data_IF_703660037611
#
_entry.id   IF_703660037611
#
_cell.length_a   1.000
_cell.length_b   1.000
_cell.length_c   1.000
_cell.angle_alpha   90.00
_cell.angle_beta   90.00
_cell.angle_gamma   90.00
#
_symmetry.space_group_name_H-M   'P 1'
#
loop_
_entity.id
_entity.type
_entity.pdbx_description
1 polymer ?
#
# COMPACT_ATOMS: atom_id res chain seq x y z
N UNK A 1 -21.99 -24.43 -10.41
CA UNK A 1 -22.22 -24.40 -8.88
C UNK A 1 -22.05 -24.12 -7.86
N UNK A 2 -20.28 -24.47 -7.47
CA UNK A 2 -19.73 -24.70 -6.28
C UNK A 2 -19.11 -22.96 -6.52
N UNK A 3 -18.67 -21.99 -7.64
CA UNK A 3 -18.08 -21.16 -7.53
C UNK A 3 -18.93 -20.24 -7.11
N UNK A 4 -20.01 -20.00 -7.53
CA UNK A 4 -21.07 -18.97 -7.37
C UNK A 4 -21.65 -18.63 -5.48
N UNK A 5 -21.72 -20.15 -5.52
CA UNK A 5 -21.63 -20.09 -3.71
C UNK A 5 -20.83 -19.80 -2.94
N UNK A 6 -19.50 -19.77 -3.23
CA UNK A 6 -18.19 -19.15 -2.71
C UNK A 6 -18.08 -17.58 -3.00
N UNK A 7 -18.06 -16.99 -4.45
CA UNK A 7 -18.64 -15.79 -4.52
C UNK A 7 -19.01 -15.30 -3.36
N UNK A 8 -20.51 -15.75 -3.33
CA UNK A 8 -21.64 -15.02 -2.50
C UNK A 8 -21.13 -15.11 -1.25
N UNK A 9 -20.70 -16.32 -0.79
CA UNK A 9 -20.42 -15.92 1.20
C UNK A 9 -19.62 -14.86 1.05
N UNK A 10 -18.35 -14.99 -0.01
CA UNK A 10 -17.36 -13.87 0.15
C UNK A 10 -17.65 -12.44 0.20
N UNK A 11 -18.68 -12.31 -0.60
CA UNK A 11 -19.33 -10.98 -0.54
C UNK A 11 -20.54 -10.64 0.38
N UNK A 12 -20.97 -11.48 0.39
CA UNK A 12 -21.88 -11.11 2.37
C UNK A 12 -21.22 -11.13 3.31
N UNK A 13 -19.52 -10.88 3.65
CA UNK A 13 -19.18 -10.82 4.74
C UNK A 13 -18.49 -9.38 4.19
N UNK A 14 -19.18 -8.77 2.87
CA UNK A 14 -18.54 -6.73 2.81
C UNK A 14 -20.39 -6.03 2.61
N UNK A 15 -20.73 -6.15 3.91
CA UNK A 15 -22.53 -5.82 4.20
C UNK A 15 -22.70 -4.44 3.10
N UNK A 16 -21.75 -3.94 3.11
CA UNK A 16 -21.90 -2.57 2.59
C UNK A 16 -21.40 -1.99 1.60
N UNK A 17 -20.94 -3.23 0.47
CA UNK A 17 -20.34 -2.69 -0.79
C UNK A 17 -21.69 -2.84 -1.57
N UNK A 18 -22.04 -1.74 -2.62
CA UNK A 18 -22.84 -1.78 -3.59
C UNK A 18 -22.81 -2.48 -4.63
N UNK A 19 -23.52 -3.15 -5.42
CA UNK A 19 -23.31 -3.96 -6.89
C UNK A 19 -21.92 -3.51 -7.29
N UNK A 20 -22.25 -2.15 -7.68
CA UNK A 20 -21.77 -1.20 -9.20
C UNK A 20 -20.02 -1.08 -8.13
N UNK A 21 -20.07 -1.33 -6.87
CA UNK A 21 -18.30 -0.92 -6.26
C UNK A 21 -17.42 -2.45 -6.25
N UNK A 22 -18.12 -3.51 -6.86
CA UNK A 22 -17.74 -5.06 -7.00
C UNK A 22 -17.79 -4.86 -8.73
N UNK A 23 -16.37 -5.86 -8.57
CA UNK A 23 -16.41 -6.64 -10.15
C UNK A 23 -15.43 -8.08 -9.61
N UNK A 24 -15.92 -8.80 -10.79
CA UNK A 24 -15.39 -10.02 -10.44
C UNK A 24 -14.82 -10.87 -12.26
N UNK A 25 -13.64 -11.19 -12.02
CA UNK A 25 -13.03 -11.87 -13.28
C UNK A 25 -12.55 -13.13 -13.37
N UNK A 26 -13.11 -14.04 -13.85
CA UNK A 26 -12.54 -15.72 -13.89
C UNK A 26 -11.41 -15.94 -14.92
N UNK A 27 -11.13 -17.06 -15.41
CA UNK A 27 -10.30 -17.45 -16.09
C UNK A 27 -8.48 -16.55 -16.72
N UNK A 28 -9.04 -16.21 -17.76
CA UNK A 28 -7.74 -15.02 -18.37
C UNK A 28 -8.06 -13.86 -18.08
N UNK A 29 -9.21 -13.37 -17.52
CA UNK A 29 -9.07 -12.11 -17.31
C UNK A 29 -8.67 -11.76 -16.03
N UNK A 30 -8.84 -12.86 -15.05
CA UNK A 30 -8.20 -12.84 -13.59
C UNK A 30 -7.15 -12.91 -13.71
N UNK A 31 -6.30 -13.64 -14.65
CA UNK A 31 -5.00 -13.54 -14.84
C UNK A 31 -4.51 -12.28 -15.41
N UNK A 32 -5.24 -11.70 -16.25
CA UNK A 32 -4.97 -10.11 -16.29
C UNK A 32 -4.78 -9.13 -15.82
N UNK A 33 -6.08 -9.30 -15.21
CA UNK A 33 -6.41 -8.89 -14.28
C UNK A 33 -5.14 -8.94 -12.76
N UNK A 34 -4.93 -9.70 -12.52
CA UNK A 34 -3.57 -10.23 -11.33
C UNK A 34 -1.80 -9.20 -12.02
N UNK A 35 -1.58 -9.48 -13.40
CA UNK A 35 -0.92 -8.90 -13.65
C UNK A 35 -0.74 -7.20 -14.13
N UNK A 36 -2.15 -6.65 -14.22
CA UNK A 36 -1.91 -5.22 -14.27
C UNK A 36 -2.26 -4.46 -12.47
N UNK A 37 -2.42 -5.09 -11.62
CA UNK A 37 -2.40 -5.25 -10.52
C UNK A 37 -1.21 -5.31 -9.88
N UNK A 38 -0.35 -6.68 -10.26
CA UNK A 38 1.22 -6.68 -9.62
C UNK A 38 1.94 -5.56 -10.34
N UNK A 39 2.06 -5.29 -11.42
CA UNK A 39 2.82 -4.03 -12.28
C UNK A 39 2.48 -2.90 -11.97
N UNK A 40 1.27 -2.39 -11.30
CA UNK A 40 1.21 -1.49 -10.67
C UNK A 40 0.56 -0.54 -12.13
N UNK A 41 0.33 -0.92 -12.67
CA UNK A 41 -0.35 0.13 -14.20
C UNK A 41 -2.12 0.02 -13.40
N UNK A 42 -2.66 -0.99 -12.93
CA UNK A 42 -4.06 -0.34 -12.39
C UNK A 42 -3.92 0.12 -11.36
N UNK A 43 -2.84 0.98 -10.96
CA UNK A 43 -2.94 2.00 -9.29
C UNK A 43 -3.40 3.13 -9.81
N UNK A 44 -3.48 4.32 -9.11
CA UNK A 44 -3.29 5.65 -9.31
C UNK A 44 -2.23 6.18 -9.30
N UNK A 45 -1.16 5.72 -8.67
CA UNK A 45 0.23 6.01 -8.99
C UNK A 45 0.51 4.63 -9.88
N UNK A 46 1.00 5.20 -11.23
CA UNK A 46 1.59 4.31 -12.52
C UNK A 46 2.43 3.44 -11.55
N UNK A 47 2.78 2.19 -11.93
CA UNK A 47 4.10 1.54 -11.33
C UNK A 47 4.82 1.46 -10.26
N UNK A 48 3.75 1.79 -8.97
CA UNK A 48 4.42 1.57 -7.70
C UNK A 48 4.78 0.33 -7.49
N UNK A 49 5.74 0.47 -6.45
CA UNK A 49 6.50 -1.06 -6.52
C UNK A 49 5.94 -1.77 -4.92
N UNK A 50 4.56 -0.84 -4.11
CA UNK A 50 4.25 -1.49 -3.62
C UNK A 50 3.30 -2.82 -3.30
N UNK A 51 2.79 -2.70 -4.54
CA UNK A 51 1.78 -3.86 -4.32
C UNK A 51 2.24 -5.24 -4.58
N UNK A 52 3.34 -4.90 -5.34
CA UNK A 52 3.88 -6.18 -6.07
C UNK A 52 4.51 -7.01 -4.98
N UNK A 53 5.44 -6.26 -3.94
CA UNK A 53 6.04 -6.64 -2.78
C UNK A 53 4.53 -7.01 -1.77
N UNK A 54 3.47 -6.46 -1.46
CA UNK A 54 2.64 -6.86 -0.84
C UNK A 54 2.03 -8.18 -1.37
N UNK A 55 1.86 -8.78 -2.53
CA UNK A 55 1.44 -9.46 -3.30
C UNK A 55 2.48 -10.91 -3.23
N UNK A 56 3.69 -10.56 -2.99
CA UNK A 56 4.36 -11.54 -3.04
C UNK A 56 4.28 -12.04 -1.29
N UNK A 57 4.41 -10.93 -0.57
CA UNK A 57 4.20 -11.61 0.89
C UNK A 57 3.28 -11.82 1.45
N UNK A 58 1.77 -11.62 1.16
CA UNK A 58 0.87 -12.08 0.84
C UNK A 58 0.92 -13.96 0.39
N UNK A 59 1.06 -14.18 -1.02
CA UNK A 59 1.44 -15.52 -1.52
C UNK A 59 2.50 -16.40 -0.66
N UNK A 60 3.61 -15.67 -0.14
CA UNK A 60 4.40 -16.39 1.17
C UNK A 60 3.51 -16.95 2.26
N UNK A 61 2.33 -16.24 3.26
CA UNK A 61 1.52 -16.28 3.79
C UNK A 61 0.68 -17.53 3.75
N UNK A 62 0.35 -17.16 2.68
CA UNK A 62 -0.72 -18.36 2.04
C UNK A 62 -0.31 -19.54 1.98
N UNK A 63 0.95 -20.01 1.39
CA UNK A 63 1.94 -20.91 1.88
C UNK A 63 2.28 -21.38 2.65
N UNK A 64 2.58 -20.36 3.38
CA UNK A 64 2.82 -21.16 4.90
C UNK A 64 1.39 -21.60 5.75
N UNK A 65 0.42 -21.00 5.18
CA UNK A 65 -0.90 -21.87 5.79
C UNK A 65 -1.56 -22.76 5.17
N UNK A 66 -0.66 -23.18 4.12
CA UNK A 66 -1.25 -24.70 3.32
C UNK A 66 -2.59 -24.44 2.25
N UNK A 67 -2.57 -23.14 1.89
CA UNK A 67 -3.84 -22.49 1.31
C UNK A 67 -3.56 -22.79 0.15
N UNK A 68 -2.84 -22.84 -0.35
CA UNK A 68 -1.88 -23.13 -1.79
C UNK A 68 -2.02 -24.24 -2.28
N UNK A 69 -2.80 -24.74 -3.63
CA UNK A 69 -2.82 -25.90 -4.18
C UNK A 69 -1.76 -25.71 -5.48
N UNK A 70 -0.92 -26.96 -5.70
CA UNK A 70 -0.19 -26.38 -6.47
C UNK A 70 -0.62 -25.40 -7.94
N UNK A 71 -1.46 -25.91 -8.55
CA UNK A 71 -1.88 -25.24 -9.52
C UNK A 71 -2.41 -23.57 -9.44
N UNK A 72 -2.55 -23.04 -8.18
CA UNK A 72 -2.60 -21.97 -7.92
C UNK A 72 -1.53 -21.32 -7.47
N UNK A 73 -0.61 -21.99 -7.01
CA UNK A 73 0.47 -21.80 -6.68
C UNK A 73 1.59 -21.30 -8.14
N UNK A 74 1.68 -22.54 -9.03
CA UNK A 74 1.67 -22.05 -10.02
C UNK A 74 1.50 -20.78 -11.35
N UNK A 75 0.14 -20.79 -10.77
CA UNK A 75 -0.25 -19.70 -11.45
C UNK A 75 0.02 -18.33 -10.94
N UNK A 76 0.14 -18.05 -9.99
CA UNK A 76 0.44 -16.82 -9.14
C UNK A 76 2.66 -16.40 -9.55
N UNK A 77 3.31 -17.86 -9.18
CA UNK A 77 4.56 -17.71 -9.84
C UNK A 77 4.47 -17.18 -10.84
N UNK A 78 4.16 -17.79 -12.00
CA UNK A 78 3.96 -17.10 -13.57
C UNK A 78 3.27 -16.02 -13.47
N UNK A 79 2.19 -15.53 -12.74
CA UNK A 79 2.00 -13.70 -12.76
C UNK A 79 2.87 -13.13 -12.16
N UNK A 80 3.74 -13.45 -11.10
CA UNK A 80 4.98 -12.60 -10.30
C UNK A 80 5.95 -12.92 -11.36
N UNK A 81 6.64 -13.80 -11.89
CA UNK A 81 7.31 -13.78 -13.22
C UNK A 81 7.26 -13.07 -14.93
N UNK A 82 6.17 -12.81 -15.01
CA UNK A 82 5.53 -11.81 -16.22
C UNK A 82 5.85 -10.75 -15.64
N UNK A 83 5.44 -10.62 -14.25
CA UNK A 83 4.71 -8.62 -13.56
C UNK A 83 6.24 -8.22 -13.82
N UNK A 84 7.09 -8.95 -13.20
CA UNK A 84 8.70 -9.15 -13.54
C UNK A 84 9.39 -8.45 -14.51
N UNK A 85 9.08 -9.20 -15.53
CA UNK A 85 9.38 -9.13 -16.98
C UNK A 85 8.85 -7.65 -17.80
N UNK A 86 7.64 -7.61 -17.54
CA UNK A 86 6.87 -6.29 -18.21
C UNK A 86 7.57 -4.93 -17.15
N UNK A 87 8.06 -5.29 -16.17
CA UNK A 87 7.91 -3.96 -15.25
C UNK A 87 9.94 -4.05 -15.83
N UNK A 88 11.03 -4.90 -16.09
CA UNK A 88 11.80 -4.74 -16.71
C UNK A 88 12.19 -4.14 -18.14
N UNK A 89 11.03 -4.57 -18.76
CA UNK A 89 11.37 -3.96 -20.15
C UNK A 89 10.39 -2.96 -20.63
N UNK A 90 9.71 -2.30 -19.69
CA UNK A 90 9.25 -1.38 -19.72
C UNK A 90 9.92 0.41 -18.77
N UNK A 91 9.00 1.59 -19.30
CA UNK A 91 9.52 2.31 -18.24
C UNK A 91 8.84 2.63 -16.85
N UNK A 92 7.78 1.41 -16.44
CA UNK A 92 7.61 1.39 -15.49
C UNK A 92 8.71 1.11 -13.84
N UNK A 93 9.39 0.83 -14.01
CA UNK A 93 10.69 0.45 -13.49
C UNK A 93 11.88 1.88 -13.17
N UNK A 94 11.90 2.65 -14.18
CA UNK A 94 12.87 3.83 -14.19
C UNK A 94 12.91 4.48 -13.08
N UNK A 95 11.42 5.16 -13.00
CA UNK A 95 11.19 6.38 -11.87
C UNK A 95 9.88 5.61 -10.81
N UNK A 96 10.36 4.70 -9.97
CA UNK A 96 9.14 4.44 -8.90
C UNK A 96 8.90 5.24 -8.11
N UNK A 97 8.20 5.71 -8.68
CA UNK A 97 6.77 6.79 -7.63
C UNK A 97 6.48 5.94 -6.28
N UNK A 98 6.51 6.20 -5.35
CA UNK A 98 5.52 5.82 -3.62
C UNK A 98 4.49 7.08 -3.34
N UNK A 99 3.43 6.73 -3.04
CA UNK A 99 2.43 7.67 -1.92
C UNK A 99 4.11 8.49 -1.29
N UNK A 100 4.21 7.22 -0.51
CA UNK A 100 5.58 8.51 0.37
C UNK A 100 6.59 9.17 -0.21
N UNK A 101 7.15 9.36 -1.75
CA UNK A 101 8.11 9.47 -2.08
C UNK A 101 7.54 11.06 -2.57
N UNK A 102 6.05 10.79 -3.30
CA UNK A 102 5.30 12.19 -3.35
C UNK A 102 5.02 13.09 -2.48
N UNK A 103 4.40 12.50 -1.16
CA UNK A 103 4.25 13.11 0.14
C UNK A 103 5.46 13.51 0.39
N UNK A 104 6.55 13.51 0.68
CA UNK A 104 7.58 14.05 0.93
C UNK A 104 8.29 14.89 -0.33
N UNK A 105 7.73 14.84 -1.40
CA UNK A 105 8.32 16.07 -2.63
C UNK A 105 7.29 17.10 -2.17
N UNK A 106 6.17 16.86 -2.01
CA UNK A 106 5.09 17.92 -1.91
C UNK A 106 5.57 18.88 -0.70
N UNK A 107 5.42 18.43 0.45
CA UNK A 107 6.13 18.72 1.75
C UNK A 107 7.33 19.70 1.70
N UNK A 108 8.16 18.65 1.03
CA UNK A 108 9.73 19.70 1.04
C UNK A 108 9.91 20.29 0.24
N UNK A 109 8.88 21.09 -0.75
CA UNK A 109 8.52 21.86 -1.79
C UNK A 109 8.26 22.86 -1.66
N UNK A 110 7.83 23.14 -0.11
CA UNK A 110 7.30 24.13 0.32
C UNK A 110 8.04 24.55 1.74
N UNK A 111 8.63 25.96 1.60
CA UNK A 111 9.33 26.28 2.34
C UNK A 111 8.66 26.81 3.85
N UNK A 112 7.90 27.19 3.56
CA UNK A 112 6.38 27.34 5.17
C UNK A 112 6.46 26.06 5.69
N UNK A 113 6.07 25.01 5.19
CA UNK A 113 6.10 23.38 6.02
C UNK A 113 7.52 22.85 6.57
N UNK A 114 7.42 23.61 8.25
CA UNK A 114 8.64 22.58 8.71
C UNK A 114 8.70 21.48 9.62
N UNK A 115 7.25 21.69 10.01
CA UNK A 115 6.89 20.75 11.12
C UNK A 115 5.49 20.09 10.61
N UNK A 116 5.41 18.39 10.70
CA UNK A 116 4.61 17.74 10.16
C UNK A 116 3.93 16.41 10.89
N UNK A 117 2.81 16.23 11.27
CA UNK A 117 2.10 15.88 11.93
C UNK A 117 1.58 14.43 11.31
N UNK A 118 1.92 12.93 11.55
CA UNK A 118 1.81 11.73 10.69
C UNK A 118 1.05 11.35 11.84
N UNK A 119 -0.24 11.05 11.37
CA UNK A 119 -1.29 10.06 11.82
C UNK A 119 -1.08 8.46 11.43
N UNK A 120 -0.70 7.97 12.07
CA UNK A 120 -0.64 6.29 11.74
C UNK A 120 0.88 6.25 11.58
N UNK A 121 0.94 4.85 11.70
CA UNK A 121 2.40 3.74 11.96
C UNK A 121 2.67 3.11 11.11
N UNK A 122 2.02 3.00 9.79
CA UNK A 122 1.99 1.80 8.83
C UNK A 122 2.95 1.97 7.95
N UNK A 123 2.85 1.28 6.71
CA UNK A 123 4.29 1.04 6.16
C UNK A 123 4.25 2.13 4.94
N UNK A 124 3.34 3.01 4.89
CA UNK A 124 3.52 4.57 4.01
C UNK A 124 3.99 5.51 5.23
N UNK A 125 3.85 5.13 6.70
CA UNK A 125 4.57 6.32 7.58
C UNK A 125 6.18 5.74 7.82
N UNK A 126 6.47 4.40 7.94
CA UNK A 126 7.90 3.87 8.51
C UNK A 126 8.55 4.33 6.90
N UNK A 127 7.75 4.86 5.60
CA UNK A 127 8.90 5.11 4.15
C UNK A 127 8.94 6.79 4.54
N UNK A 128 8.04 7.69 5.19
CA UNK A 128 7.91 9.21 4.89
C UNK A 128 8.42 9.47 5.94
N UNK A 129 8.47 9.03 7.19
CA UNK A 129 9.02 9.52 8.75
C UNK A 129 10.47 10.02 8.29
N UNK A 130 11.20 8.87 7.78
CA UNK A 130 12.75 8.39 7.22
C UNK A 130 13.26 9.87 6.43
N UNK A 131 12.56 9.90 5.49
CA UNK A 131 12.48 11.07 4.32
C UNK A 131 12.39 12.96 4.80
N UNK A 132 11.25 12.55 5.48
CA UNK A 132 10.85 14.00 5.91
C UNK A 132 12.04 14.48 7.38
N UNK A 133 12.51 13.76 7.95
CA UNK A 133 13.61 13.70 8.99
C UNK A 133 15.15 14.04 7.90
N UNK A 134 15.16 13.32 7.15
CA UNK A 134 16.42 13.59 6.23
C UNK A 134 16.43 15.37 5.48
N UNK A 135 15.37 15.00 5.67
CA UNK A 135 14.95 16.84 4.89
C UNK A 135 14.82 17.89 5.57
N UNK A 136 15.06 17.39 7.34
CA UNK A 136 15.01 18.99 8.05
C UNK A 136 13.73 19.06 8.54
N UNK A 137 12.77 18.58 8.54
CA UNK A 137 11.29 18.63 8.67
C UNK A 137 10.61 17.86 10.20
N UNK A 138 10.70 18.99 11.41
CA UNK A 138 10.29 18.23 12.66
C UNK A 138 9.08 17.21 12.13
N UNK A 139 8.85 16.10 12.53
CA UNK A 139 7.47 15.21 12.76
C UNK A 139 7.41 14.59 14.15
N UNK A 140 6.07 14.82 14.02
CA UNK A 140 5.11 14.84 15.12
C UNK A 140 4.39 13.34 14.81
N UNK A 141 4.34 12.30 15.15
CA UNK A 141 4.23 10.84 15.18
C UNK A 141 2.86 11.02 16.39
N UNK A 142 1.86 10.16 15.81
CA UNK A 142 0.66 9.95 16.50
C UNK A 142 -0.13 8.55 15.74
N UNK A 143 -0.18 7.66 16.83
CA UNK A 143 -0.83 6.20 16.33
C UNK A 143 -1.78 6.00 17.44
N UNK A 144 -2.13 4.87 17.17
CA UNK A 144 -3.22 3.56 18.36
C UNK A 144 -3.02 2.97 18.52
N UNK A 145 -1.72 2.41 18.76
CA UNK A 145 -0.59 1.77 19.28
C UNK A 145 0.61 2.31 19.74
N UNK A 146 1.60 2.19 20.70
CA UNK A 146 2.59 2.16 20.84
C UNK A 146 4.04 1.73 19.25
N UNK A 147 3.87 2.92 18.38
CA UNK A 147 5.55 2.29 17.34
C UNK A 147 6.69 3.68 17.22
N UNK A 148 7.37 2.85 16.80
CA UNK A 148 9.11 4.04 17.21
C UNK A 148 8.97 3.55 15.44
N UNK A 149 9.46 4.71 14.67
CA UNK A 149 9.97 5.12 13.20
C UNK A 149 10.94 6.04 13.35
N UNK A 150 12.42 5.50 12.55
CA UNK A 150 13.56 6.34 12.76
C UNK A 150 13.73 7.13 14.29
N UNK A 151 13.60 6.65 15.49
CA UNK A 151 14.23 6.79 16.91
C UNK A 151 13.00 8.09 17.63
N UNK A 152 11.87 8.22 16.23
CA UNK A 152 10.15 9.15 16.67
C UNK A 152 9.76 8.23 17.45
N UNK A 153 8.98 8.47 18.65
CA UNK A 153 7.90 7.14 19.40
C UNK A 153 6.79 7.86 19.12
N UNK A 154 5.78 7.03 18.82
CA UNK A 154 4.60 7.69 18.73
C UNK A 154 3.44 8.26 19.87
N UNK A 155 2.97 9.03 19.71
CA UNK A 155 1.81 9.55 21.09
C UNK A 155 0.74 8.81 20.48
N UNK A 156 -0.43 9.09 21.66
CA UNK A 156 -1.57 8.72 22.02
C UNK A 156 -2.33 9.58 20.75
N UNK A 157 -3.25 8.59 20.19
CA UNK A 157 -4.41 9.67 19.40
C UNK A 157 -5.24 10.47 20.10
N UNK A 158 -5.39 10.93 21.73
CA UNK A 158 -5.93 11.41 22.35
C UNK A 158 -4.66 13.05 21.81
N UNK A 159 -3.54 12.70 21.76
CA UNK A 159 -2.49 14.07 21.52
C UNK A 159 -2.90 14.94 20.02
N UNK A 160 -3.48 14.23 19.48
CA UNK A 160 -3.93 15.27 18.27
C UNK A 160 -3.68 17.01 18.09
N UNK A 161 -5.04 16.83 18.50
CA UNK A 161 -5.35 18.33 19.06
C UNK A 161 -4.01 19.05 19.67
N UNK A 162 -3.23 18.58 20.30
CA UNK A 162 -1.66 19.77 20.62
C UNK A 162 -0.64 19.64 19.84
N UNK A 163 -0.67 18.51 18.73
CA UNK A 163 -0.05 18.18 17.75
C UNK A 163 -0.62 19.16 16.40
N UNK A 164 -1.70 19.12 16.01
CA UNK A 164 -2.22 19.92 15.52
C UNK A 164 -1.86 21.34 15.47
N UNK A 165 -2.15 22.02 16.50
CA UNK A 165 -1.63 23.41 16.96
C UNK A 165 -0.56 23.43 16.88
N UNK A 166 0.49 22.50 16.37
CA UNK A 166 2.15 23.01 16.37
C UNK A 166 2.78 22.72 14.69
N UNK A 167 1.79 22.01 14.25
CA UNK A 167 2.18 21.36 12.69
C UNK A 167 2.27 22.24 11.84
N UNK A 168 2.72 22.61 10.48
CA UNK A 168 1.65 23.30 9.54
C UNK A 168 1.71 22.50 8.28
N UNK A 169 1.90 21.18 8.54
CA UNK A 169 0.84 20.04 7.91
C UNK A 169 0.50 19.06 8.74
N UNK A 170 -0.67 18.36 7.82
CA UNK A 170 -1.09 16.77 8.46
C UNK A 170 -0.95 16.07 7.43
N UNK A 171 -0.41 14.76 7.57
CA UNK A 171 -0.42 13.54 6.79
C UNK A 171 -1.20 12.13 7.47
N UNK A 172 -2.35 11.69 7.02
CA UNK A 172 -3.15 10.44 7.51
C UNK A 172 -2.95 9.76 6.36
N UNK A 173 -2.58 8.42 7.47
CA UNK A 173 -1.91 6.90 6.34
C UNK A 173 -2.50 5.56 7.63
#
# INVERSE_FOLDING_TARGET
>A
KNFEKVVSKILNKFENLRKNDQYLYAGTDAFKHSLKVMTGIDSMIIGEPDIFGQVKKSLNNSRSMGFLNSELENTFNNAIRFSKLIRTETDLSKNPLSISTIVEGFISNEDEINSVLVIGGGDVSRKLVPKLNKKGKEVFLVNRTDVEISGIKSDSLSKINTYLKKSDAVVIV
#
